data_IF_954484569563
#
_entry.id   IF_954484569563
#
_cell.length_a   1.000
_cell.length_b   1.000
_cell.length_c   1.000
_cell.angle_alpha   90.00
_cell.angle_beta   90.00
_cell.angle_gamma   90.00
#
_symmetry.space_group_name_H-M   'P 1'
#
loop_
_entity.id
_entity.type
_entity.pdbx_description
1 polymer ?
#
# COMPACT_ATOMS: atom_id res chain seq x y z
N UNK A 1 10.73 -39.99 22.87
CA UNK A 1 9.46 -38.85 22.99
C UNK A 1 9.97 -37.54 23.04
N UNK A 2 9.47 -37.28 21.64
CA UNK A 2 9.98 -35.41 21.49
C UNK A 2 8.83 -34.43 22.24
N UNK A 3 9.03 -33.82 23.16
CA UNK A 3 7.96 -33.31 23.71
C UNK A 3 7.58 -31.57 22.75
N UNK A 4 6.51 -31.49 22.56
CA UNK A 4 5.76 -30.64 22.28
C UNK A 4 6.05 -29.56 22.37
N UNK A 5 6.70 -28.57 21.97
CA UNK A 5 7.57 -27.05 22.88
C UNK A 5 6.54 -26.13 22.56
N UNK A 6 5.08 -26.42 22.12
CA UNK A 6 3.66 -25.74 22.05
C UNK A 6 2.95 -26.44 22.67
N UNK A 7 1.94 -25.74 23.34
CA UNK A 7 0.42 -26.44 23.86
C UNK A 7 -0.41 -26.00 22.91
N UNK A 8 -1.14 -26.79 21.79
CA UNK A 8 -1.96 -26.15 20.48
C UNK A 8 -3.18 -25.28 21.76
N UNK A 9 -3.48 -24.24 21.70
CA UNK A 9 -4.88 -23.58 22.18
C UNK A 9 -5.40 -24.16 22.17
N UNK A 10 -6.98 -24.24 23.22
CA UNK A 10 -7.93 -24.89 23.14
C UNK A 10 -9.17 -24.12 22.44
N UNK A 11 -9.62 -25.07 21.16
CA UNK A 11 -10.40 -24.58 20.44
C UNK A 11 -11.77 -23.26 20.27
N UNK A 12 -12.28 -23.42 22.18
CA UNK A 12 -13.02 -22.41 22.61
C UNK A 12 -12.13 -21.47 22.85
N UNK A 13 -11.29 -21.18 22.80
CA UNK A 13 -10.38 -19.71 23.18
C UNK A 13 -9.98 -19.18 22.16
N UNK A 14 -10.14 -19.68 20.67
CA UNK A 14 -9.52 -19.52 19.58
C UNK A 14 -10.72 -18.84 18.43
N UNK A 15 -12.04 -18.88 19.69
CA UNK A 15 -13.40 -18.30 18.63
C UNK A 15 -13.93 -16.57 19.00
N UNK A 16 -13.71 -16.46 17.68
CA UNK A 16 -14.13 -14.60 17.51
C UNK A 16 -15.10 -14.26 18.04
N UNK A 17 -14.89 -13.27 18.85
CA UNK A 17 -15.93 -12.90 19.61
C UNK A 17 -16.52 -11.54 18.84
N UNK A 18 -17.45 -10.86 18.43
CA UNK A 18 -18.12 -9.64 17.84
C UNK A 18 -17.78 -8.58 18.91
N UNK A 19 -17.46 -7.45 18.46
CA UNK A 19 -17.25 -5.90 18.99
C UNK A 19 -18.59 -4.89 18.41
N UNK A 20 -18.78 -4.81 19.58
CA UNK A 20 -19.91 -3.94 19.34
C UNK A 20 -19.18 -2.38 19.81
N UNK A 21 -19.85 -1.37 18.31
CA UNK A 21 -18.95 0.30 18.54
C UNK A 21 -19.93 0.74 18.51
N UNK A 22 -20.38 2.07 18.91
CA UNK A 22 -21.13 2.75 18.82
C UNK A 22 -20.55 4.46 17.75
N UNK A 23 -21.11 4.64 16.85
CA UNK A 23 -20.26 5.75 15.94
C UNK A 23 -21.50 6.83 15.85
N UNK A 24 -20.90 7.89 15.19
CA UNK A 24 -21.72 8.80 14.53
C UNK A 24 -21.44 8.40 13.02
N UNK A 25 -22.61 9.34 12.24
CA UNK A 25 -22.32 9.03 10.78
C UNK A 25 -20.85 9.64 10.04
N UNK A 26 -20.46 10.61 11.02
CA UNK A 26 -19.17 11.07 10.28
C UNK A 26 -18.03 10.74 11.12
N UNK A 27 -17.93 10.07 11.95
CA UNK A 27 -16.85 8.85 12.47
C UNK A 27 -16.97 7.44 11.46
N UNK A 28 -17.95 6.93 11.28
CA UNK A 28 -18.58 6.16 10.53
C UNK A 28 -17.77 6.20 8.94
N UNK A 29 -17.93 7.30 8.22
CA UNK A 29 -17.52 7.65 7.18
C UNK A 29 -16.12 7.75 6.92
N UNK A 30 -14.95 8.14 8.14
CA UNK A 30 -14.34 8.50 8.28
C UNK A 30 -13.32 7.50 8.72
N UNK A 31 -13.84 6.52 9.15
CA UNK A 31 -13.10 4.83 9.96
C UNK A 31 -13.35 4.03 7.87
N UNK A 32 -14.60 4.37 7.11
CA UNK A 32 -14.77 3.68 5.76
C UNK A 32 -13.60 4.19 5.18
N UNK A 33 -13.28 5.51 4.87
CA UNK A 33 -12.53 6.29 4.11
C UNK A 33 -11.02 5.79 4.39
N UNK A 34 -10.47 5.48 6.10
CA UNK A 34 -9.27 5.08 6.37
C UNK A 34 -9.29 3.24 6.42
N UNK A 35 -9.96 2.69 6.13
CA UNK A 35 -10.24 1.13 5.53
C UNK A 35 -9.73 0.78 4.07
N UNK A 36 -10.82 2.26 3.18
CA UNK A 36 -10.64 1.91 1.77
C UNK A 36 -8.99 2.06 1.68
N UNK A 37 -8.95 3.34 1.99
CA UNK A 37 -7.02 3.60 1.59
C UNK A 37 -6.15 2.23 1.72
N UNK A 38 -6.36 1.55 3.06
CA UNK A 38 -5.63 0.64 2.98
C UNK A 38 -6.28 -0.62 2.21
N UNK A 39 -7.15 -0.94 1.79
CA UNK A 39 -7.57 -2.02 1.14
C UNK A 39 -7.98 -3.44 2.35
N UNK A 40 -9.15 -2.80 3.39
CA UNK A 40 -8.78 -3.24 4.14
C UNK A 40 -10.53 -3.31 4.30
N UNK A 41 -11.35 -4.13 5.12
CA UNK A 41 -12.77 -4.45 5.26
C UNK A 41 -12.68 -3.19 6.44
N UNK A 42 -13.43 -2.41 6.91
CA UNK A 42 -13.74 -1.39 7.87
C UNK A 42 -13.93 -2.30 9.66
N UNK A 43 -14.25 -3.55 9.64
CA UNK A 43 -14.30 -4.43 10.98
C UNK A 43 -12.78 -4.96 11.19
N UNK A 44 -11.82 -5.34 10.28
CA UNK A 44 -10.63 -5.96 10.32
C UNK A 44 -9.69 -4.36 10.09
N UNK A 45 -10.15 -3.84 9.73
CA UNK A 45 -9.14 -1.98 9.85
C UNK A 45 -9.25 -1.78 11.28
N UNK A 46 -10.54 -1.37 12.03
CA UNK A 46 -10.88 -1.10 13.29
C UNK A 46 -9.87 -2.11 14.25
N UNK A 47 -9.91 -3.40 13.67
CA UNK A 47 -9.40 -4.58 14.59
C UNK A 47 -7.91 -4.18 14.41
N UNK A 48 -6.98 -4.21 13.60
CA UNK A 48 -5.72 -3.56 13.58
C UNK A 48 -5.54 -2.65 14.40
N UNK A 49 -6.17 -1.07 14.07
CA UNK A 49 -5.83 -0.05 14.45
C UNK A 49 -5.55 -0.20 16.18
N UNK A 50 -6.73 -1.45 16.71
CA UNK A 50 -7.04 -1.07 18.16
C UNK A 50 -6.07 -1.91 18.66
N UNK A 51 -5.55 -2.91 18.29
CA UNK A 51 -4.05 -3.94 18.28
C UNK A 51 -3.12 -3.16 18.66
N UNK A 52 -2.90 -1.87 17.85
CA UNK A 52 -1.93 -1.79 17.71
C UNK A 52 -0.88 -1.93 16.69
N UNK A 53 -1.51 -3.06 16.29
CA UNK A 53 -0.37 -3.68 14.80
C UNK A 53 -0.69 -2.81 13.81
N UNK A 54 0.37 -2.17 13.59
CA UNK A 54 0.34 -1.28 12.87
C UNK A 54 -0.07 -1.32 11.24
N UNK A 55 -1.71 -0.67 11.07
CA UNK A 55 -2.30 -0.82 9.70
C UNK A 55 -1.28 -0.54 8.61
N UNK A 56 0.20 -1.01 8.74
CA UNK A 56 0.92 -0.76 7.79
C UNK A 56 0.28 -0.25 6.23
N UNK A 57 0.28 0.56 5.48
CA UNK A 57 -0.93 1.02 4.84
C UNK A 57 -0.02 0.48 3.61
N UNK A 58 -0.51 -0.08 2.73
CA UNK A 58 0.16 -0.24 1.20
C UNK A 58 0.09 1.40 0.60
N UNK A 59 0.08 1.92 1.46
CA UNK A 59 0.43 3.56 0.96
C UNK A 59 2.15 3.40 0.60
N UNK A 60 3.12 2.41 0.62
CA UNK A 60 4.06 2.23 -0.40
C UNK A 60 3.25 2.01 -1.20
N UNK A 61 2.31 0.68 -1.85
CA UNK A 61 2.15 0.34 -2.66
C UNK A 61 1.45 1.01 -4.18
N UNK A 62 0.47 1.80 -3.30
CA UNK A 62 -0.41 3.17 -3.96
C UNK A 62 0.75 4.30 -4.58
N UNK A 63 1.32 4.73 -4.13
CA UNK A 63 3.03 5.02 -3.88
C UNK A 63 3.59 4.96 -5.50
N UNK A 64 3.96 3.69 -4.99
CA UNK A 64 5.00 2.57 -6.01
C UNK A 64 4.21 2.57 -7.76
N UNK A 65 2.45 2.14 -7.55
CA UNK A 65 1.72 1.87 -8.81
C UNK A 65 1.46 3.68 -9.52
N UNK A 66 1.38 4.51 -8.62
CA UNK A 66 1.17 6.03 -9.20
C UNK A 66 2.84 6.14 -10.04
N UNK A 67 3.71 6.17 -9.21
CA UNK A 67 5.23 6.55 -9.89
C UNK A 67 5.64 5.47 -10.86
N UNK A 68 5.16 4.07 -10.98
CA UNK A 68 5.37 2.89 -12.11
C UNK A 68 3.98 4.21 -13.27
N UNK A 69 3.14 4.40 -13.42
CA UNK A 69 1.87 4.92 -13.85
C UNK A 69 2.73 6.33 -14.63
N UNK A 70 3.64 6.78 -14.06
CA UNK A 70 4.67 8.36 -14.15
C UNK A 70 5.40 7.80 -15.27
N UNK A 71 6.44 6.47 -14.74
CA UNK A 71 7.24 5.99 -15.63
C UNK A 71 7.25 5.58 -16.63
N UNK A 72 5.76 5.13 -16.88
CA UNK A 72 5.24 4.68 -18.28
C UNK A 72 5.19 5.81 -19.61
N UNK A 73 4.21 6.43 -18.74
CA UNK A 73 3.83 7.80 -18.80
C UNK A 73 4.82 8.27 -20.13
N UNK A 74 6.15 8.84 -19.38
CA UNK A 74 7.24 9.25 -19.70
C UNK A 74 8.10 8.37 -20.62
N UNK A 75 7.78 7.13 -20.56
CA UNK A 75 8.82 6.30 -21.78
C UNK A 75 7.61 6.29 -23.39
N UNK A 76 6.25 6.56 -22.76
CA UNK A 76 5.34 6.58 -23.80
C UNK A 76 5.26 7.80 -24.51
N UNK A 77 5.48 8.92 -24.25
CA UNK A 77 6.03 10.27 -24.58
C UNK A 77 7.61 10.09 -24.85
N UNK A 78 8.50 9.14 -25.10
CA UNK A 78 9.69 9.43 -25.71
C UNK A 78 9.15 8.42 -26.64
N UNK A 79 8.43 7.41 -27.24
CA UNK A 79 8.25 7.04 -28.15
C UNK A 79 7.44 7.74 -29.17
N UNK A 80 6.28 8.56 -28.76
CA UNK A 80 5.59 9.76 -29.46
C UNK A 80 6.76 10.70 -29.61
N UNK A 81 7.26 11.23 -28.88
CA UNK A 81 8.47 11.97 -29.85
C UNK A 81 9.20 11.50 -30.61
N UNK A 82 10.27 10.58 -30.61
CA UNK A 82 10.46 9.58 -31.72
C UNK A 82 10.00 9.62 -32.99
N UNK A 83 8.48 8.92 -33.04
CA UNK A 83 7.81 9.12 -33.92
C UNK A 83 7.64 10.08 -34.71
N UNK A 84 7.53 11.34 -34.41
CA UNK A 84 7.48 12.28 -34.53
C UNK A 84 8.80 13.14 -35.25
N UNK A 85 9.86 12.33 -35.20
CA UNK A 85 11.59 12.55 -35.40
C UNK A 85 12.17 13.76 -34.88
N UNK A 86 11.31 13.56 -33.59
CA UNK A 86 12.24 14.52 -32.30
C UNK A 86 12.93 13.33 -31.70
N UNK A 87 14.46 13.74 -31.40
CA UNK A 87 14.79 12.80 -30.79
C UNK A 87 15.28 13.54 -29.42
N UNK A 88 14.58 13.01 -28.33
CA UNK A 88 15.13 13.65 -26.74
C UNK A 88 16.12 12.77 -26.07
N UNK A 89 17.38 13.43 -25.94
CA UNK A 89 18.59 12.58 -25.67
C UNK A 89 18.25 11.79 -24.74
N UNK A 90 18.57 10.72 -25.03
CA UNK A 90 18.67 9.60 -24.52
C UNK A 90 19.06 9.65 -23.06
N UNK A 91 20.41 10.36 -23.05
CA UNK A 91 21.28 10.91 -21.28
C UNK A 91 19.92 11.45 -20.96
N UNK A 92 19.29 12.53 -21.23
CA UNK A 92 18.40 13.54 -20.38
C UNK A 92 17.40 12.67 -19.66
N UNK A 93 16.64 11.83 -20.52
CA UNK A 93 15.79 10.62 -20.56
C UNK A 93 16.09 9.84 -19.31
N UNK A 94 17.42 9.19 -19.67
CA UNK A 94 17.82 7.97 -18.53
C UNK A 94 17.86 9.02 -17.13
N UNK A 95 17.84 9.76 -16.69
CA UNK A 95 18.40 10.83 -15.54
C UNK A 95 17.34 10.68 -15.15
N UNK A 96 15.80 11.33 -15.62
CA UNK A 96 14.62 11.46 -15.47
C UNK A 96 13.99 9.98 -14.75
N UNK A 97 13.90 9.24 -15.50
CA UNK A 97 14.08 7.89 -14.83
C UNK A 97 14.71 7.12 -13.50
N UNK A 98 16.11 8.06 -13.93
CA UNK A 98 17.16 7.46 -12.54
C UNK A 98 16.65 8.07 -11.22
N UNK A 99 16.15 9.56 -11.57
CA UNK A 99 16.13 10.23 -10.93
C UNK A 99 14.32 9.85 -9.78
N UNK A 100 13.69 8.98 -10.81
CA UNK A 100 12.23 8.80 -10.35
C UNK A 100 12.29 7.13 -9.62
N UNK A 101 13.22 6.67 -10.02
CA UNK A 101 13.50 5.20 -9.33
C UNK A 101 14.38 5.54 -8.17
N UNK A 102 15.26 6.20 -7.95
CA UNK A 102 15.96 7.20 -6.59
C UNK A 102 14.62 7.54 -5.55
N UNK A 103 14.38 8.12 -6.03
CA UNK A 103 13.02 8.85 -5.39
C UNK A 103 12.58 7.94 -4.27
N UNK A 104 11.79 6.47 -4.99
CA UNK A 104 11.39 5.36 -4.88
C UNK A 104 12.18 4.85 -3.71
N UNK A 105 13.43 4.21 -4.19
CA UNK A 105 14.38 3.86 -3.20
C UNK A 105 14.57 4.58 -2.11
N UNK A 106 14.48 5.84 -2.03
CA UNK A 106 14.45 6.91 -0.69
C UNK A 106 13.29 6.69 0.36
N UNK A 107 11.77 6.60 -0.21
CA UNK A 107 11.25 5.55 0.11
C UNK A 107 10.99 4.84 0.94
N UNK A 108 11.95 3.41 0.28
CA UNK A 108 11.96 2.13 0.51
C UNK A 108 12.59 2.01 1.78
N UNK A 109 13.37 3.25 2.35
CA UNK A 109 13.93 3.10 3.79
C UNK A 109 13.12 4.00 5.03
#
# INVERSE_FOLDING_TARGET
MKRKLFKKVPDAERRTIPLKIMLNAAEDEAIKRAAEIRILDKSEYVRRAALGRRADVRYETEIVLALTKVTQSIRALHVDLMEKGIAPSAEAMRVIVKDARDAIRRIEK
#
